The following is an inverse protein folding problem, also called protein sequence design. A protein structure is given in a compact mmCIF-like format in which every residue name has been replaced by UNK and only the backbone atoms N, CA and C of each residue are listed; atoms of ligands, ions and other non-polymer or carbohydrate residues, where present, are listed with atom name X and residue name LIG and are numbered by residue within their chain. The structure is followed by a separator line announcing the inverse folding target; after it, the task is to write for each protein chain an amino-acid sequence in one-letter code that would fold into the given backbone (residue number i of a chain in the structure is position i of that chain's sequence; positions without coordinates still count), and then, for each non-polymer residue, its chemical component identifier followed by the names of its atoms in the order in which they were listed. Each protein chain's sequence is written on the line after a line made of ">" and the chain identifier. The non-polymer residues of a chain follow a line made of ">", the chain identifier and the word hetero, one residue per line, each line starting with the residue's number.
data_IF_728797658849
#
_entry.id   IF_728797658849
#
_cell.length_a   1.000
_cell.length_b   1.000
_cell.length_c   1.000
_cell.angle_alpha   90.00
_cell.angle_beta   90.00
_cell.angle_gamma   90.00
#
_symmetry.space_group_name_H-M   'P 1'
#
loop_
_entity.id
_entity.type
_entity.pdbx_description
1 polymer ?
#
# COMPACT_ATOMS: atom_id res chain seq x y z
N UNK A 1 1.49 14.31 -13.99
CA UNK A 1 1.07 14.07 -12.87
C UNK A 1 0.54 12.64 -12.80
N UNK A 2 1.47 10.87 -12.15
CA UNK A 2 0.87 10.28 -12.11
C UNK A 2 -0.34 9.44 -11.31
N UNK A 3 -1.45 9.12 -11.75
CA UNK A 3 -2.21 8.31 -10.80
C UNK A 3 -2.22 7.45 -10.20
N UNK A 4 -2.35 6.81 -8.71
CA UNK A 4 -1.74 5.91 -8.31
C UNK A 4 -3.24 5.32 -7.21
N UNK A 5 -3.03 3.93 -7.39
CA UNK A 5 -4.44 3.56 -6.38
C UNK A 5 -3.77 2.85 -5.58
N UNK A 6 -4.43 2.92 -4.35
CA UNK A 6 -3.72 2.43 -2.97
C UNK A 6 -5.12 1.79 -2.40
N UNK A 7 -4.96 0.13 -2.02
CA UNK A 7 -5.79 -0.92 -1.64
C UNK A 7 -4.93 -0.93 -0.07
N UNK A 8 -6.01 -0.14 1.14
CA UNK A 8 -5.12 -0.46 2.68
C UNK A 8 -6.47 -1.43 3.18
N UNK A 9 -5.49 -2.31 3.72
CA UNK A 9 -6.17 -3.64 4.91
C UNK A 9 -6.23 -2.93 6.02
N UNK A 10 -6.99 -2.37 6.72
CA UNK A 10 -6.57 -2.31 8.74
C UNK A 10 -6.49 -3.73 9.30
N UNK A 11 -5.56 -3.23 9.86
CA UNK A 11 -5.15 -4.42 11.02
C UNK A 11 -5.70 -3.56 12.16
N UNK A 12 -6.14 -4.99 13.07
CA UNK A 12 -6.39 -5.27 14.23
C UNK A 12 -5.53 -5.02 15.43
N UNK A 13 -5.38 -4.98 16.49
CA UNK A 13 -4.14 -4.87 17.96
C UNK A 13 -3.84 -7.00 17.89
N UNK A 14 -4.52 -7.42 17.87
CA UNK A 14 -3.83 -9.07 17.23
C UNK A 14 -3.91 -9.57 16.25
N UNK A 15 -3.39 -8.37 15.37
CA UNK A 15 -2.59 -9.02 14.01
C UNK A 15 -3.07 -8.87 12.74
N UNK A 16 -4.84 -9.60 12.64
CA UNK A 16 -5.38 -9.83 11.60
C UNK A 16 -5.92 -8.09 10.70
N UNK A 17 -5.81 -8.79 9.67
CA UNK A 17 -6.63 -7.73 8.69
C UNK A 17 -7.99 -8.07 8.27
N UNK A 18 -8.24 -6.65 7.81
CA UNK A 18 -9.47 -6.73 7.02
C UNK A 18 -9.30 -7.33 6.10
N UNK A 19 -10.77 -7.65 5.67
CA UNK A 19 -10.89 -8.58 4.47
C UNK A 19 -11.34 -7.75 3.07
N UNK A 20 -11.89 -6.29 3.42
CA UNK A 20 -12.18 -5.42 2.18
C UNK A 20 -11.16 -4.64 2.79
N UNK A 21 -10.36 -3.68 1.21
CA UNK A 21 -9.41 -2.62 0.83
C UNK A 21 -10.56 -1.53 1.27
N UNK A 22 -10.23 -0.57 1.72
CA UNK A 22 -10.18 0.75 1.49
C UNK A 22 -9.61 1.33 0.43
N UNK A 23 -10.16 1.62 -0.99
CA UNK A 23 -9.15 1.86 -1.33
C UNK A 23 -9.53 3.53 -1.95
N UNK A 24 -8.18 4.44 -2.26
CA UNK A 24 -7.78 5.70 -2.19
C UNK A 24 -6.97 6.01 -3.86
N UNK A 25 -7.40 7.05 -4.92
CA UNK A 25 -6.68 7.26 -6.27
C UNK A 25 -6.14 8.37 -5.55
N UNK A 26 -4.88 8.54 -5.93
CA UNK A 26 -4.02 9.77 -5.54
C UNK A 26 -2.94 10.31 -6.39
N UNK A 27 -3.17 11.53 -7.45
CA UNK A 27 -1.96 11.87 -8.31
C UNK A 27 -0.74 11.83 -7.65
N UNK A 28 0.41 11.70 -7.83
CA UNK A 28 1.85 12.01 -7.30
C UNK A 28 2.83 12.00 -8.50
N UNK A 29 4.07 12.49 -8.14
CA UNK A 29 5.14 13.27 -8.99
C UNK A 29 5.71 11.40 -9.65
N UNK A 30 5.78 10.88 -8.53
CA UNK A 30 6.70 9.44 -9.47
C UNK A 30 6.58 8.02 -8.68
N UNK A 31 6.71 6.99 -8.97
CA UNK A 31 6.47 5.70 -8.18
C UNK A 31 7.32 5.83 -6.52
N UNK A 32 8.45 6.82 -6.82
CA UNK A 32 8.71 6.61 -5.12
C UNK A 32 8.47 7.48 -4.15
N UNK A 33 7.60 8.62 -4.72
CA UNK A 33 6.76 9.55 -3.90
C UNK A 33 5.44 8.79 -3.90
N UNK A 34 4.84 7.72 -4.31
CA UNK A 34 3.81 7.00 -4.24
C UNK A 34 4.25 5.38 -3.19
N UNK A 35 5.51 4.67 -3.01
CA UNK A 35 6.05 3.98 -2.07
C UNK A 35 6.06 4.23 -1.16
N UNK A 36 6.54 5.74 -0.77
CA UNK A 36 6.72 6.71 -0.15
C UNK A 36 5.40 7.06 1.35
N UNK A 37 3.97 7.11 0.08
CA UNK A 37 3.21 7.27 0.92
C UNK A 37 2.14 5.93 1.40
N UNK A 38 2.44 4.63 0.49
CA UNK A 38 2.21 3.74 1.14
C UNK A 38 2.90 3.09 2.28
N UNK A 39 3.96 3.08 2.41
CA UNK A 39 4.60 3.21 4.06
C UNK A 39 3.64 3.58 4.71
N UNK A 40 3.88 5.33 4.50
CA UNK A 40 2.94 5.69 6.02
C UNK A 40 1.67 5.40 5.60
N UNK A 41 1.03 4.45 5.11
CA UNK A 41 -0.53 4.23 4.98
C UNK A 41 -0.15 3.03 5.60
N UNK A 42 0.28 2.51 5.42
CA UNK A 42 0.57 1.27 5.98
C UNK A 42 0.70 0.80 7.83
N UNK A 43 1.67 2.03 8.07
CA UNK A 43 2.14 2.18 9.52
C UNK A 43 0.85 2.76 10.16
N UNK A 44 -0.14 3.86 9.45
CA UNK A 44 -1.44 4.47 9.73
C UNK A 44 -2.60 3.33 10.08
N UNK A 45 -2.90 2.45 9.02
CA UNK A 45 -4.13 1.53 9.10
C UNK A 45 -3.45 0.31 9.77
N UNK A 46 -1.96 0.08 10.60
CA UNK A 46 -1.41 -0.83 11.13
C UNK A 46 -1.34 -2.17 10.74
N UNK A 47 -1.43 -1.99 8.96
CA UNK A 47 -1.71 -3.01 7.96
C UNK A 47 -1.30 -3.14 6.70
N UNK A 48 -1.32 -4.02 6.04
CA UNK A 48 -0.80 -4.06 4.51
C UNK A 48 -1.62 -3.35 3.55
N UNK A 49 -0.82 -2.77 2.43
CA UNK A 49 -1.14 -1.54 1.99
C UNK A 49 -0.59 -2.09 0.20
N UNK A 50 -1.81 -2.05 -0.67
CA UNK A 50 -1.48 -2.46 -1.89
C UNK A 50 -1.14 -1.12 -2.63
N UNK A 51 -0.20 -1.54 -3.90
CA UNK A 51 0.24 -0.29 -4.74
C UNK A 51 0.23 -0.65 -5.94
N UNK A 52 -0.95 0.22 -6.84
CA UNK A 52 -0.85 0.46 -8.17
C UNK A 52 -0.79 1.58 -8.81
N UNK A 53 -0.39 1.84 -10.69
CA UNK A 53 -0.64 2.65 -11.07
C UNK A 53 -2.23 2.79 -11.55
N UNK A 54 -2.51 4.30 -11.24
CA UNK A 54 -4.32 4.11 -11.64
C UNK A 54 -4.73 4.08 -13.00
N UNK A 55 -5.66 3.11 -13.45
CA UNK A 55 -6.18 2.89 -14.92
C UNK A 55 -7.05 1.77 -15.30
N UNK A 56 -7.04 1.50 -16.37
CA UNK A 56 -8.10 0.79 -16.74
C UNK A 56 -7.35 -1.04 -17.15
N UNK A 57 -6.47 -1.17 -17.34
CA UNK A 57 -5.86 -2.64 -17.33
C UNK A 57 -6.05 -3.40 -15.84
N UNK A 58 -6.01 -4.52 -16.37
CA UNK A 58 -6.39 -5.01 -15.16
C UNK A 58 -4.95 -5.16 -13.93
N UNK A 59 -5.76 -5.19 -12.45
CA UNK A 59 -5.33 -5.01 -11.40
C UNK A 59 -3.49 -5.38 -11.41
N UNK A 60 -3.57 -6.73 -11.88
CA UNK A 60 -2.27 -7.32 -11.42
C UNK A 60 -0.99 -6.64 -12.74
N UNK A 61 -1.40 -6.29 -13.69
CA UNK A 61 -0.39 -5.38 -14.51
C UNK A 61 -0.56 -4.30 -14.42
N UNK A 62 -0.91 -3.55 -13.94
CA UNK A 62 -0.53 -2.21 -12.81
C UNK A 62 -0.35 -2.27 -11.38
N UNK A 63 -0.25 -3.48 -10.86
CA UNK A 63 0.74 -4.11 -9.84
C UNK A 63 1.79 -3.24 -9.31
N UNK A 64 2.50 -2.26 -8.54
CA UNK A 64 3.90 -1.81 -7.93
C UNK A 64 4.50 -2.86 -7.14
N UNK A 65 3.90 -2.75 -5.58
CA UNK A 65 4.09 -3.61 -4.34
C UNK A 65 3.30 -3.37 -3.41
N UNK A 66 3.12 -4.42 -2.63
CA UNK A 66 2.93 -4.01 -1.11
C UNK A 66 3.54 -3.23 -0.25
N UNK A 67 2.92 -2.29 0.79
CA UNK A 67 3.91 -1.87 1.64
C UNK A 67 3.46 -2.48 2.89
N UNK A 68 3.87 -3.22 4.18
CA UNK A 68 3.64 -4.10 5.27
C UNK A 68 4.16 -3.17 6.37
N UNK A 69 3.94 -3.40 7.70
CA UNK A 69 4.45 -2.86 8.23
C UNK A 69 5.00 -3.62 9.14
N UNK A 70 6.54 -3.22 9.67
CA UNK A 70 7.53 -4.35 10.14
C UNK A 70 7.46 -4.05 11.66
N UNK A 71 7.30 -5.74 12.29
CA UNK A 71 7.34 -5.98 13.68
C UNK A 71 9.19 -4.61 14.66
N UNK A 72 9.92 -4.49 13.52
CA UNK A 72 11.10 -4.12 13.60
C UNK A 72 10.55 -2.30 13.73
N UNK A 73 10.65 -1.95 14.86
CA UNK A 73 10.06 -0.50 15.08
C UNK A 73 11.32 0.50 14.23
N UNK A 74 12.22 0.60 14.19
CA UNK A 74 13.58 1.24 13.15
C UNK A 74 13.11 1.55 11.88
N UNK A 75 12.87 0.34 10.65
CA UNK A 75 12.04 0.17 9.67
C UNK A 75 10.49 0.89 9.63
N UNK A 76 9.70 0.31 10.44
CA UNK A 76 8.26 0.68 10.64
C UNK A 76 6.85 0.19 9.29
N UNK A 77 7.77 0.05 8.34
CA UNK A 77 7.33 -0.72 7.12
C UNK A 77 8.48 -1.35 6.43
N UNK A 78 7.72 -2.43 5.32
CA UNK A 78 9.04 -2.96 4.10
C UNK A 78 8.35 -3.31 3.12
N UNK A 79 8.47 -3.22 1.96
CA UNK A 79 7.86 -3.63 1.02
C UNK A 79 7.65 -5.02 0.11
N UNK A 80 7.21 -5.52 0.24
CA UNK A 80 6.91 -7.18 -0.25
C UNK A 80 5.89 -6.94 -2.24
N UNK A 81 6.93 -7.99 -2.39
CA UNK A 81 6.09 -8.17 -3.94
C UNK A 81 4.97 -9.15 -3.56
N UNK A 82 4.07 -9.29 -3.31
CA UNK A 82 3.12 -10.56 -3.13
C UNK A 82 2.73 -10.66 -4.91
N UNK A 83 3.43 -12.24 -4.75
CA UNK A 83 3.81 -12.68 -5.87
C UNK A 83 2.39 -13.85 -6.32
#
# INVERSE_FOLDING_TARGET
>A
MLQFEFHAYAGDEFGSTASRAEVTVVPLRSDSAARSRAGRMAKRVNGPVDLARAGAAEWNDRYITTAKPCDIRQAGYRFERVS
#
